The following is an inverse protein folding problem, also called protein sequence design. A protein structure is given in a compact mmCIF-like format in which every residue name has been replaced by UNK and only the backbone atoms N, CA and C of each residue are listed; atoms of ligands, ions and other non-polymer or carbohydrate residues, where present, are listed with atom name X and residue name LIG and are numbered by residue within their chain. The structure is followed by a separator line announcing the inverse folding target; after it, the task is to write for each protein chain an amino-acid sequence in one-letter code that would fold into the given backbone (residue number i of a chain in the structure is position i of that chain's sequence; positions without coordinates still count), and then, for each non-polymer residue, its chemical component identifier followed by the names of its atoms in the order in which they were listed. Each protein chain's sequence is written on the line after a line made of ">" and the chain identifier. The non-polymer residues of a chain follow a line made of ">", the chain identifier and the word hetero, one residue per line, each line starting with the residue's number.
data_IF_427530967076
#
_entry.id   IF_427530967076
#
_cell.length_a   1.000
_cell.length_b   1.000
_cell.length_c   1.000
_cell.angle_alpha   90.00
_cell.angle_beta   90.00
_cell.angle_gamma   90.00
#
_symmetry.space_group_name_H-M   'P 1'
#
loop_
_entity.id
_entity.type
_entity.pdbx_description
1 polymer ?
#
# COMPACT_ATOMS: atom_id res chain seq x y z
N UNK A 1 23.44 -21.40 -36.78
CA UNK A 1 22.67 -19.76 -36.48
C UNK A 1 22.20 -20.39 -35.26
N UNK A 2 22.16 -19.14 -34.19
CA UNK A 2 21.42 -18.92 -32.39
C UNK A 2 19.99 -19.32 -32.78
N UNK A 3 19.36 -19.86 -32.19
CA UNK A 3 17.83 -20.15 -32.01
C UNK A 3 17.24 -18.76 -31.01
N UNK A 4 16.07 -18.32 -31.62
CA UNK A 4 15.75 -17.26 -30.63
C UNK A 4 15.02 -17.82 -29.20
N UNK A 5 15.35 -17.60 -27.82
CA UNK A 5 15.14 -17.90 -27.02
C UNK A 5 14.49 -16.30 -26.25
N UNK A 6 13.48 -16.12 -26.14
CA UNK A 6 12.88 -14.98 -25.09
C UNK A 6 13.27 -15.30 -23.52
N UNK A 7 13.71 -14.64 -23.14
CA UNK A 7 14.27 -14.30 -21.22
C UNK A 7 13.63 -13.24 -20.95
N UNK A 8 12.81 -13.45 -19.51
CA UNK A 8 12.22 -12.15 -18.67
C UNK A 8 13.57 -11.18 -18.38
N UNK A 9 13.53 -9.83 -18.23
CA UNK A 9 14.44 -9.28 -17.62
C UNK A 9 14.90 -9.45 -16.35
N UNK A 10 13.45 -9.55 -15.49
CA UNK A 10 13.62 -9.70 -13.74
C UNK A 10 12.34 -11.34 -13.96
N UNK A 11 12.33 -12.41 -13.96
CA UNK A 11 11.73 -13.39 -13.57
C UNK A 11 11.35 -13.45 -11.95
N UNK A 12 9.80 -13.45 -12.04
CA UNK A 12 9.09 -13.82 -10.78
C UNK A 12 9.66 -14.87 -9.68
N UNK A 13 9.75 -14.87 -8.85
CA UNK A 13 10.04 -15.89 -7.44
C UNK A 13 8.73 -16.22 -6.73
N UNK A 14 9.32 -17.07 -6.08
CA UNK A 14 7.78 -18.17 -5.36
C UNK A 14 7.44 -16.65 -4.39
N UNK A 15 6.10 -16.77 -4.37
CA UNK A 15 5.54 -15.38 -3.47
C UNK A 15 4.72 -16.23 -2.19
N UNK A 16 5.60 -15.81 -0.92
CA UNK A 16 5.35 -16.32 0.47
C UNK A 16 4.20 -15.51 0.82
N UNK A 17 3.92 -14.45 0.62
CA UNK A 17 3.15 -13.47 0.74
C UNK A 17 1.39 -13.87 1.76
N UNK A 18 1.44 -13.95 2.85
CA UNK A 18 0.03 -14.37 3.62
C UNK A 18 -0.86 -13.26 2.82
N UNK A 19 -1.91 -13.51 2.61
CA UNK A 19 -3.35 -12.85 1.97
C UNK A 19 -4.92 -12.72 3.13
N UNK A 20 -4.90 -11.74 3.25
CA UNK A 20 -6.30 -11.58 4.20
C UNK A 20 -7.62 -11.28 2.69
N UNK A 21 -8.71 -11.66 2.96
CA UNK A 21 -9.79 -11.44 1.69
C UNK A 21 -10.30 -10.03 2.23
N UNK A 22 -10.67 -9.46 1.31
CA UNK A 22 -11.25 -8.16 1.91
C UNK A 22 -12.82 -8.04 1.61
N UNK A 23 -13.32 -8.70 0.72
CA UNK A 23 -14.39 -8.29 0.18
C UNK A 23 -14.78 -9.95 -0.83
N UNK A 24 -16.04 -10.55 -0.32
CA UNK A 24 -16.84 -11.30 -1.04
C UNK A 24 -17.50 -11.04 -2.75
N UNK A 25 -17.34 -9.72 -2.34
CA UNK A 25 -18.36 -9.31 -4.08
C UNK A 25 -17.64 -7.97 -4.78
N UNK A 26 -18.03 -7.64 -5.72
CA UNK A 26 -17.73 -6.81 -6.90
C UNK A 26 -16.63 -6.98 -7.46
N UNK A 27 -17.00 -8.42 -8.10
CA UNK A 27 -16.09 -8.53 -9.00
C UNK A 27 -17.19 -9.83 -9.88
N UNK A 28 -16.73 -10.11 -10.78
CA UNK A 28 -17.64 -11.35 -11.85
C UNK A 28 -16.53 -12.10 -12.15
N UNK A 29 -17.02 -13.49 -13.14
CA UNK A 29 -16.36 -13.85 -14.58
C UNK A 29 -17.11 -13.56 -15.92
N UNK A 30 -16.95 -12.90 -17.02
CA UNK A 30 -18.12 -12.56 -18.22
C UNK A 30 -16.95 -13.45 -19.21
N UNK A 31 -17.91 -14.34 -19.85
CA UNK A 31 -17.64 -14.82 -20.89
C UNK A 31 -17.87 -14.17 -22.44
N UNK A 32 -16.42 -14.46 -23.17
CA UNK A 32 -16.57 -13.45 -24.49
C UNK A 32 -16.35 -14.50 -25.36
N UNK A 33 -16.90 -15.50 -26.22
CA UNK A 33 -16.11 -16.28 -26.53
C UNK A 33 -15.60 -17.42 -26.07
N UNK A 34 -14.50 -17.87 -26.46
CA UNK A 34 -13.79 -18.73 -25.58
C UNK A 34 -12.89 -18.71 -24.06
N UNK A 35 -13.06 -16.92 -24.15
CA UNK A 35 -12.03 -15.92 -23.36
C UNK A 35 -13.14 -15.67 -21.93
N UNK A 36 -12.52 -16.04 -20.66
CA UNK A 36 -12.66 -15.65 -19.40
C UNK A 36 -12.02 -14.39 -19.23
N UNK A 37 -12.95 -13.14 -18.50
CA UNK A 37 -12.37 -11.87 -18.29
C UNK A 37 -13.16 -11.60 -16.88
N UNK A 38 -11.90 -11.33 -15.77
CA UNK A 38 -12.43 -10.76 -14.39
C UNK A 38 -12.98 -9.64 -14.28
N UNK A 39 -14.05 -9.11 -14.30
CA UNK A 39 -14.71 -8.18 -14.33
C UNK A 39 -14.54 -7.32 -12.76
N UNK A 40 -13.41 -6.71 -12.33
CA UNK A 40 -13.80 -5.61 -11.51
C UNK A 40 -14.41 -4.20 -11.61
N UNK A 41 -15.64 -4.18 -9.96
CA UNK A 41 -15.93 -3.28 -9.76
C UNK A 41 -14.90 -1.82 -9.48
N UNK A 42 -15.50 -0.62 -9.73
CA UNK A 42 -15.04 0.33 -9.24
C UNK A 42 -14.56 0.46 -8.03
N UNK A 43 -15.60 0.51 -6.85
CA UNK A 43 -16.03 0.19 -5.50
C UNK A 43 -14.85 -0.92 -5.02
N UNK A 44 -14.59 -2.13 -5.49
CA UNK A 44 -13.60 -3.07 -5.12
C UNK A 44 -12.19 -2.30 -5.11
N UNK A 45 -11.98 -1.61 -6.05
CA UNK A 45 -10.70 -1.06 -6.52
C UNK A 45 -10.36 -0.15 -4.49
N UNK A 46 -11.39 0.91 -4.72
CA UNK A 46 -11.59 2.03 -3.63
C UNK A 46 -11.45 1.37 -2.42
N UNK A 47 -11.90 0.49 -2.10
CA UNK A 47 -12.22 -0.59 -0.94
C UNK A 47 -10.80 -1.32 -0.83
N UNK A 48 -10.09 -1.45 -1.76
CA UNK A 48 -8.93 -2.29 -2.10
C UNK A 48 -7.62 -1.35 -1.14
N UNK A 49 -7.72 -0.13 -1.71
CA UNK A 49 -6.91 0.61 -1.43
C UNK A 49 -7.57 1.31 -0.17
N UNK A 50 -8.42 1.64 0.44
CA UNK A 50 -8.61 2.47 1.59
C UNK A 50 -7.93 1.74 2.69
N UNK A 51 -8.53 -0.27 2.51
CA UNK A 51 -7.92 -1.09 3.37
C UNK A 51 -6.28 -1.16 3.57
N UNK A 52 -5.74 -1.22 2.33
CA UNK A 52 -4.38 -0.94 1.75
C UNK A 52 -3.49 0.05 2.86
N UNK A 53 -4.20 1.85 2.50
CA UNK A 53 -4.03 2.51 3.46
C UNK A 53 -3.91 2.60 4.35
N UNK A 54 -5.66 2.26 5.54
CA UNK A 54 -5.28 2.04 7.30
C UNK A 54 -4.10 0.97 7.40
N UNK A 55 -4.27 -0.37 6.92
CA UNK A 55 -3.14 -1.45 7.47
C UNK A 55 -1.82 -0.91 6.83
N UNK A 56 -1.13 0.01 5.90
CA UNK A 56 -0.14 0.12 6.28
C UNK A 56 0.44 1.63 6.76
N UNK A 57 -0.58 2.09 7.18
CA UNK A 57 0.01 3.19 8.40
C UNK A 57 -0.31 2.60 9.99
N UNK A 58 -1.40 1.99 10.32
CA UNK A 58 -1.31 1.05 11.30
C UNK A 58 -0.62 -0.51 11.93
N UNK A 59 0.02 -1.07 11.10
CA UNK A 59 0.62 -1.92 11.05
C UNK A 59 1.55 -2.68 10.22
N UNK A 60 2.31 -3.22 11.28
CA UNK A 60 4.08 -3.25 10.43
C UNK A 60 4.53 -5.55 10.13
N UNK A 61 4.60 -5.58 9.36
CA UNK A 61 5.18 -6.59 8.64
C UNK A 61 5.79 -7.19 9.67
N UNK A 62 5.14 -9.36 10.37
CA UNK A 62 5.59 -9.42 11.28
C UNK A 62 7.04 -9.53 10.98
N UNK A 63 7.68 -9.94 9.64
CA UNK A 63 9.54 -10.06 9.39
C UNK A 63 10.47 -8.50 9.72
N UNK A 64 9.37 -7.46 10.16
CA UNK A 64 10.15 -6.26 10.41
C UNK A 64 9.86 -6.20 12.17
N UNK A 65 8.80 -6.80 12.96
CA UNK A 65 8.89 -7.19 13.98
C UNK A 65 9.61 -7.70 14.97
N UNK A 66 10.04 -9.02 13.66
CA UNK A 66 11.19 -10.09 14.39
C UNK A 66 12.62 -9.14 14.31
N UNK A 67 12.60 -8.15 13.69
CA UNK A 67 13.82 -7.55 13.52
C UNK A 67 14.41 -6.38 15.03
N UNK A 68 13.48 -6.33 15.37
CA UNK A 68 12.96 -5.14 16.40
C UNK A 68 13.17 -6.06 17.48
N UNK A 69 13.09 -7.47 17.64
CA UNK A 69 12.33 -8.58 18.82
C UNK A 69 13.92 -8.79 19.15
N UNK A 70 14.80 -9.14 17.65
CA UNK A 70 16.00 -9.70 17.89
C UNK A 70 17.24 -9.16 18.47
N UNK A 71 17.02 -7.24 18.41
CA UNK A 71 17.87 -6.54 19.08
C UNK A 71 17.27 -6.75 20.70
N UNK A 72 16.34 -6.66 20.92
CA UNK A 72 16.58 -6.91 22.47
C UNK A 72 16.75 -8.05 23.56
N UNK A 73 16.87 -9.29 22.36
CA UNK A 73 17.85 -10.33 22.91
C UNK A 73 19.26 -10.71 22.71
N UNK A 74 19.70 -9.98 21.62
CA UNK A 74 21.41 -9.78 21.50
C UNK A 74 21.94 -8.95 22.61
N UNK A 75 23.05 -10.17 22.89
CA UNK A 75 23.51 -9.84 23.55
C UNK A 75 25.28 -8.75 23.73
N UNK A 76 25.01 -8.59 22.16
CA UNK A 76 26.29 -7.61 21.92
C UNK A 76 25.65 -6.06 21.28
N UNK A 77 23.98 -6.11 21.35
CA UNK A 77 23.12 -4.65 21.10
C UNK A 77 23.34 -4.06 22.65
N UNK A 78 23.60 -2.60 22.48
CA UNK A 78 23.83 -1.59 23.31
C UNK A 78 22.35 -1.73 23.98
N UNK A 79 22.72 -0.90 25.09
CA UNK A 79 21.24 -0.35 26.09
C UNK A 79 20.68 0.48 25.17
N UNK A 80 21.57 1.59 24.33
CA UNK A 80 20.25 2.53 24.04
C UNK A 80 20.10 1.95 22.65
N UNK A 81 20.24 0.95 21.70
CA UNK A 81 19.33 0.09 20.68
C UNK A 81 18.40 -0.58 21.32
N UNK A 82 18.15 -1.56 22.51
CA UNK A 82 17.80 -1.76 23.11
C UNK A 82 16.67 -0.71 23.85
N UNK A 83 16.35 0.44 24.06
CA UNK A 83 15.78 1.08 24.06
C UNK A 83 15.07 1.58 23.39
N UNK A 84 15.41 2.01 22.47
CA UNK A 84 15.20 2.52 21.04
C UNK A 84 13.94 1.34 19.97
N UNK A 85 14.60 0.08 20.22
CA UNK A 85 13.45 -0.93 19.56
C UNK A 85 12.80 -1.14 20.47
N UNK A 86 12.65 -1.36 21.94
CA UNK A 86 11.44 -0.97 22.68
C UNK A 86 10.34 -0.18 23.05
N UNK A 87 11.26 0.62 22.32
CA UNK A 87 9.85 2.04 21.46
C UNK A 87 9.22 2.19 20.79
N UNK A 88 9.95 1.60 19.95
CA UNK A 88 8.95 1.01 18.59
C UNK A 88 8.23 -0.04 18.53
N UNK A 89 8.31 -1.06 19.63
CA UNK A 89 7.69 -2.00 19.08
C UNK A 89 6.25 -1.48 20.41
N UNK A 90 6.54 -0.74 21.68
CA UNK A 90 5.62 0.19 21.85
C UNK A 90 4.35 0.91 20.83
N UNK A 91 5.26 1.67 20.00
CA UNK A 91 4.54 2.76 19.13
C UNK A 91 3.95 1.53 18.27
N UNK A 92 4.32 0.48 17.64
CA UNK A 92 3.90 -0.80 16.59
C UNK A 92 2.60 -0.93 17.87
N UNK A 93 2.29 -1.03 18.95
CA UNK A 93 1.26 -1.78 19.87
C UNK A 93 0.06 -0.86 19.52
N UNK A 94 0.88 0.76 19.89
CA UNK A 94 -0.35 1.58 20.19
C UNK A 94 -0.74 2.26 18.56
N UNK A 95 -0.41 1.80 17.66
CA UNK A 95 -0.59 1.98 16.70
C UNK A 95 -1.89 0.96 15.85
N UNK A 96 -1.88 -0.07 16.39
CA UNK A 96 -2.18 -1.23 15.88
C UNK A 96 -3.95 -1.03 16.77
N UNK A 97 -3.97 -0.38 17.40
CA UNK A 97 -5.52 0.40 17.77
C UNK A 97 -5.95 1.16 16.76
N UNK A 98 -5.56 1.63 15.46
CA UNK A 98 -6.34 1.90 14.47
C UNK A 98 -6.49 3.52 14.45
N UNK A 99 -6.37 4.15 15.61
CA UNK A 99 -6.46 5.39 16.03
C UNK A 99 -5.56 6.04 15.61
N UNK A 100 -4.42 6.09 16.14
CA UNK A 100 -2.98 6.65 15.79
C UNK A 100 -2.29 5.90 14.58
N UNK A 101 -1.90 6.78 14.05
CA UNK A 101 -0.76 6.23 12.61
C UNK A 101 0.56 5.94 12.96
N UNK A 102 1.62 5.15 13.04
CA UNK A 102 2.87 4.67 13.20
C UNK A 102 3.89 6.14 13.03
N UNK A 103 3.77 6.75 12.54
CA UNK A 103 4.73 8.16 11.93
C UNK A 103 3.67 9.09 11.80
N UNK A 104 3.94 10.08 12.50
CA UNK A 104 3.10 11.48 12.24
C UNK A 104 3.60 12.12 10.56
N UNK A 105 4.78 11.47 10.07
CA UNK A 105 4.59 11.49 8.32
C UNK A 105 3.90 10.13 8.31
N UNK A 106 2.52 10.42 7.45
CA UNK A 106 2.06 9.31 6.80
C UNK A 106 2.11 9.20 5.65
N UNK A 107 3.21 9.87 5.14
CA UNK A 107 4.31 9.64 3.24
C UNK A 107 3.42 9.88 2.41
N UNK A 108 4.34 10.18 1.50
CA UNK A 108 3.65 10.16 0.00
C UNK A 108 3.21 8.57 -0.39
N UNK A 109 1.13 8.78 -1.24
CA UNK A 109 1.11 7.40 -1.42
C UNK A 109 1.46 7.38 -2.79
N UNK A 110 2.02 6.08 -2.99
CA UNK A 110 2.78 5.23 -4.39
C UNK A 110 1.75 3.98 -4.44
N UNK A 111 1.49 3.89 -5.70
CA UNK A 111 0.64 2.65 -6.09
C UNK A 111 1.24 2.32 -7.28
N UNK A 112 1.98 0.50 -7.44
CA UNK A 112 1.87 -0.05 -8.31
C UNK A 112 1.31 -0.89 -8.13
N UNK A 113 0.35 -0.97 -9.62
CA UNK A 113 -0.88 -1.56 -10.38
C UNK A 113 -0.02 -2.75 -11.34
N UNK A 114 -0.72 -4.27 -11.45
CA UNK A 114 -0.07 -5.06 -12.38
C UNK A 114 -1.92 -5.31 -13.24
N UNK A 115 -2.63 -4.60 -13.90
CA UNK A 115 -3.51 -4.80 -14.93
C UNK A 115 -3.29 -6.21 -15.64
N UNK A 116 -3.95 -7.81 -15.54
CA UNK A 116 -3.66 -8.75 -16.87
C UNK A 116 -4.91 -8.05 -17.90
N UNK A 117 -4.21 -8.61 -18.58
CA UNK A 117 -4.96 -8.45 -20.42
C UNK A 117 -6.60 -9.11 -20.32
N UNK A 118 -6.62 -9.97 -19.54
CA UNK A 118 -8.45 -10.58 -18.98
C UNK A 118 -9.11 -9.96 -18.20
N UNK A 119 -8.64 -8.86 -17.78
CA UNK A 119 -8.90 -7.75 -16.56
C UNK A 119 -9.73 -6.69 -17.17
N UNK A 120 -10.71 -7.06 -16.57
CA UNK A 120 -11.43 -5.45 -16.85
C UNK A 120 -12.12 -4.66 -15.58
N UNK A 121 -12.20 -3.37 -15.05
CA UNK A 121 -12.24 -2.45 -14.74
C UNK A 121 -13.40 -1.31 -14.93
N UNK A 122 -13.64 -1.51 -15.72
CA UNK A 122 -14.49 -0.45 -16.60
C UNK A 122 -14.57 1.05 -15.81
N UNK A 123 -13.36 1.57 -15.74
CA UNK A 123 -13.12 2.90 -14.89
C UNK A 123 -11.71 3.61 -15.28
N UNK A 124 -11.46 4.67 -14.94
CA UNK A 124 -10.36 5.13 -14.99
C UNK A 124 -9.56 4.78 -13.53
N UNK A 125 -9.01 3.88 -13.79
CA UNK A 125 -8.05 3.22 -12.66
C UNK A 125 -7.67 4.23 -11.90
N UNK A 126 -6.71 5.14 -12.22
CA UNK A 126 -6.26 5.79 -11.56
C UNK A 126 -6.74 6.92 -10.36
N UNK A 127 -8.52 7.22 -11.19
CA UNK A 127 -8.84 8.40 -10.69
C UNK A 127 -9.76 7.48 -9.05
N UNK A 128 -10.41 6.26 -9.45
CA UNK A 128 -10.65 5.37 -8.99
C UNK A 128 -9.72 5.12 -7.28
N UNK A 129 -8.43 4.75 -8.00
CA UNK A 129 -7.71 4.60 -6.84
C UNK A 129 -7.21 5.67 -5.91
N UNK A 130 -7.12 7.12 -6.06
CA UNK A 130 -6.57 8.48 -5.67
C UNK A 130 -8.33 8.53 -5.03
N UNK A 131 -9.01 8.03 -5.63
CA UNK A 131 -10.47 8.35 -4.74
C UNK A 131 -10.32 7.46 -3.11
N UNK A 132 -9.66 6.29 -3.50
CA UNK A 132 -9.93 4.99 -2.57
C UNK A 132 -8.74 6.28 -1.52
N UNK A 133 -7.41 6.61 -1.59
CA UNK A 133 -6.35 7.18 -1.13
C UNK A 133 -6.73 8.42 -0.32
N UNK A 134 -7.85 9.45 -0.80
CA UNK A 134 -8.74 10.42 -0.41
C UNK A 134 -9.82 10.19 0.44
N UNK A 135 -10.21 8.97 0.46
CA UNK A 135 -10.90 8.29 1.44
C UNK A 135 -10.29 7.85 2.75
N UNK A 136 -9.10 7.33 2.61
CA UNK A 136 -8.30 7.02 3.55
C UNK A 136 -7.97 8.29 4.55
N UNK A 137 -7.36 9.01 4.14
CA UNK A 137 -6.96 9.99 4.46
C UNK A 137 -8.05 11.15 5.49
N UNK A 138 -8.98 11.53 4.52
CA UNK A 138 -9.92 11.68 5.14
C UNK A 138 -10.88 11.10 6.41
N UNK A 139 -10.71 10.47 6.15
CA UNK A 139 -11.50 9.64 7.25
C UNK A 139 -10.50 8.81 8.54
N UNK A 140 -9.51 8.56 8.12
CA UNK A 140 -8.31 8.70 9.26
C UNK A 140 -7.62 9.55 9.72
N UNK A 141 -6.66 9.49 10.75
CA UNK A 141 -5.75 10.16 11.59
C UNK A 141 -4.95 10.32 11.24
N UNK A 142 -4.59 10.84 9.31
CA UNK A 142 -3.44 10.98 9.19
C UNK A 142 -3.09 12.23 8.51
N UNK A 143 -2.00 12.71 7.83
CA UNK A 143 -1.22 13.75 7.66
C UNK A 143 -1.53 14.48 6.15
N UNK A 144 -1.97 15.36 5.63
CA UNK A 144 -1.97 15.92 4.40
C UNK A 144 -0.45 16.60 4.02
N UNK A 145 0.77 15.67 3.54
CA UNK A 145 1.76 16.47 3.43
C UNK A 145 2.07 16.85 1.89
N UNK A 146 1.34 16.37 1.01
CA UNK A 146 1.60 17.18 -0.17
C UNK A 146 1.60 18.45 -0.63
N UNK A 147 2.56 19.12 -1.45
CA UNK A 147 2.68 20.52 -2.10
C UNK A 147 2.78 20.55 -3.10
N UNK A 148 0.90 21.39 -3.66
CA UNK A 148 1.35 21.54 -4.56
C UNK A 148 2.06 22.63 -5.36
N UNK A 149 2.72 23.41 -5.87
CA UNK A 149 3.63 24.39 -6.87
C UNK A 149 2.55 25.39 -7.78
N UNK A 150 2.47 26.45 -7.01
CA UNK A 150 1.35 27.32 -7.68
C UNK A 150 2.09 28.46 -8.90
N UNK A 151 3.53 28.26 -8.45
CA UNK A 151 4.53 29.19 -9.15
C UNK A 151 6.08 28.28 -8.99
N UNK A 152 7.17 29.36 -9.15
CA UNK A 152 8.79 28.64 -8.89
C UNK A 152 9.06 28.79 -7.20
N UNK A 153 7.87 29.94 -6.80
CA UNK A 153 8.60 30.02 -4.89
C UNK A 153 6.65 29.95 -4.40
N UNK A 154 6.33 29.55 -4.85
CA UNK A 154 4.89 29.43 -4.08
C UNK A 154 3.85 28.26 -4.17
N UNK A 155 3.71 27.80 -3.33
CA UNK A 155 3.50 26.57 -2.82
C UNK A 155 2.16 26.32 -1.57
N UNK A 156 0.79 25.70 -2.18
CA UNK A 156 0.08 25.32 -1.58
C UNK A 156 -0.32 23.72 -1.50
N UNK A 157 -0.18 23.47 0.20
CA UNK A 157 -0.69 21.95 0.92
C UNK A 157 -2.30 21.58 -0.32
N UNK A 158 -2.39 20.55 -0.34
CA UNK A 158 -3.31 20.03 -1.30
C UNK A 158 -4.38 19.92 -0.40
N UNK A 159 -4.32 19.75 1.28
CA UNK A 159 -5.19 19.45 1.99
C UNK A 159 -6.04 17.93 1.85
N UNK A 160 -5.18 17.31 0.92
CA UNK A 160 -6.05 15.67 0.89
C UNK A 160 -4.76 14.63 0.80
N UNK A 161 -3.78 15.19 1.05
CA UNK A 161 -2.61 14.17 0.38
C UNK A 161 -2.33 13.26 -0.78
N UNK A 162 -3.27 14.08 -1.79
CA UNK A 162 -2.95 14.06 -3.42
C UNK A 162 -2.08 14.74 -3.95
N UNK A 163 -1.22 15.08 -4.52
CA UNK A 163 -1.96 13.28 -5.96
C UNK A 163 -0.96 12.04 -5.32
N UNK A 164 -1.11 11.39 -5.63
CA UNK A 164 -0.74 9.93 -5.53
C UNK A 164 -0.06 9.46 -6.37
N UNK A 165 1.17 8.75 -6.44
CA UNK A 165 2.17 8.43 -7.81
C UNK A 165 1.67 6.68 -7.92
N UNK A 166 0.81 6.76 -9.01
CA UNK A 166 0.03 5.73 -9.28
C UNK A 166 0.73 5.25 -10.78
N UNK A 167 1.24 3.95 -10.83
CA UNK A 167 1.85 3.47 -11.77
C UNK A 167 1.65 1.60 -12.47
#
# INVERSE_FOLDING_TARGET
>A
MAEFQYTELLPLGEDKTAYRKISDSGFKIEKLGNKEFLVIEPETIKKLTFEAMHDSQHYLRTSHLKQLRKILDDKEASNNDKFVALDLLKNANISSGGVLPMCQDTGTVIITGKRGSNVITNSHDEEVIAEGVFNAYQQLNLRYSQLAPLSMWEEKNTGTNLPAQIE
#
